data_IF_351111859244
#
_entry.id   IF_351111859244
#
_cell.length_a   1.000
_cell.length_b   1.000
_cell.length_c   1.000
_cell.angle_alpha   90.00
_cell.angle_beta   90.00
_cell.angle_gamma   90.00
#
_symmetry.space_group_name_H-M   'P 1'
#
loop_
_entity.id
_entity.type
_entity.pdbx_description
1 polymer ?
#
# COMPACT_ATOMS: atom_id res chain seq x y z
N UNK A 1 -37.25 37.88 -13.81
CA UNK A 1 -36.23 37.63 -12.72
C UNK A 1 -37.74 38.00 -11.16
N UNK A 2 -37.09 36.78 -10.50
CA UNK A 2 -37.59 36.64 -8.97
C UNK A 2 -37.08 35.15 -8.59
N UNK A 3 -36.14 35.11 -7.32
CA UNK A 3 -35.22 34.03 -7.17
C UNK A 3 -36.44 32.54 -6.65
N UNK A 4 -35.39 31.58 -7.22
CA UNK A 4 -35.94 29.88 -7.05
C UNK A 4 -34.87 29.95 -5.59
N UNK A 5 -35.12 30.16 -4.38
CA UNK A 5 -34.77 30.28 -2.56
C UNK A 5 -35.19 28.54 -2.85
N UNK A 6 -34.43 27.99 -1.74
CA UNK A 6 -34.39 27.07 -0.68
C UNK A 6 -34.16 25.58 -1.53
N UNK A 7 -33.13 24.85 -1.33
CA UNK A 7 -32.84 23.81 -0.92
C UNK A 7 -33.94 22.81 -0.71
N UNK A 8 -33.93 21.83 -1.53
CA UNK A 8 -34.85 20.75 -1.62
C UNK A 8 -33.72 19.64 -0.62
N UNK A 9 -35.02 19.64 -0.09
CA UNK A 9 -34.73 18.00 1.53
C UNK A 9 -33.86 16.89 0.56
N UNK A 10 -32.33 16.90 0.82
CA UNK A 10 -31.92 15.67 1.23
C UNK A 10 -32.36 14.80 2.37
N UNK A 11 -32.13 13.81 1.79
CA UNK A 11 -32.41 12.66 2.90
C UNK A 11 -31.59 12.67 4.51
N UNK A 12 -31.50 13.98 5.13
CA UNK A 12 -30.73 13.91 6.29
C UNK A 12 -31.21 13.31 7.43
N UNK A 13 -32.60 12.66 8.09
CA UNK A 13 -32.88 12.46 9.05
C UNK A 13 -32.96 10.81 9.11
N UNK A 14 -32.77 10.22 8.79
CA UNK A 14 -32.11 8.68 8.87
C UNK A 14 -30.54 7.96 8.68
N UNK A 15 -29.82 8.28 9.35
CA UNK A 15 -28.39 7.36 9.91
C UNK A 15 -28.23 6.47 9.51
N UNK A 16 -30.01 5.39 9.18
CA UNK A 16 -29.52 3.94 8.99
C UNK A 16 -29.70 4.01 7.76
N UNK A 17 -31.12 4.85 7.54
CA UNK A 17 -31.37 4.65 5.84
C UNK A 17 -30.11 4.83 4.91
N UNK A 18 -28.87 6.23 5.54
CA UNK A 18 -28.16 6.52 4.90
C UNK A 18 -26.85 5.13 4.79
N UNK A 19 -26.61 4.56 6.14
CA UNK A 19 -25.74 3.55 6.02
C UNK A 19 -26.33 2.48 5.25
N UNK A 20 -27.88 2.24 5.22
CA UNK A 20 -28.27 1.45 3.98
C UNK A 20 -27.64 1.30 2.66
N UNK A 21 -27.59 2.89 2.68
CA UNK A 21 -28.10 3.29 0.54
C UNK A 21 -26.27 2.98 0.70
N UNK A 22 -25.64 3.71 1.36
CA UNK A 22 -24.01 3.57 0.88
C UNK A 22 -23.65 2.21 1.23
N UNK A 23 -23.90 0.80 2.01
CA UNK A 23 -23.34 -0.48 2.20
C UNK A 23 -24.35 -1.23 0.99
N UNK A 24 -25.38 -0.53 0.14
CA UNK A 24 -25.81 -1.14 -1.49
C UNK A 24 -24.50 -0.98 -2.18
N UNK A 25 -23.99 0.42 -1.72
CA UNK A 25 -23.01 0.93 -3.20
C UNK A 25 -21.85 -0.22 -3.02
N UNK A 26 -21.31 -1.00 -1.84
CA UNK A 26 -20.33 -1.33 -1.63
C UNK A 26 -20.02 -2.61 -2.49
N UNK A 27 -18.74 -2.73 -2.51
CA UNK A 27 -18.19 -4.06 -3.49
C UNK A 27 -18.61 -5.16 -2.66
N UNK A 28 -18.35 -5.02 -1.72
CA UNK A 28 -17.88 -5.88 -0.45
C UNK A 28 -19.58 -6.46 0.01
N UNK A 29 -20.39 -7.82 -1.39
CA UNK A 29 -21.28 -8.60 -1.27
C UNK A 29 -22.44 -7.55 -0.29
N UNK A 30 -23.22 -7.34 -1.11
CA UNK A 30 -25.05 -6.77 -0.81
C UNK A 30 -25.48 -8.21 -0.42
N UNK A 31 -25.29 -9.67 -0.76
CA UNK A 31 -25.92 -10.81 -0.95
C UNK A 31 -25.72 -12.03 0.12
N UNK A 32 -24.73 -11.48 1.00
CA UNK A 32 -24.56 -12.64 2.02
C UNK A 32 -25.87 -12.95 2.94
N UNK A 33 -26.33 -13.62 2.96
CA UNK A 33 -27.52 -14.04 3.60
C UNK A 33 -27.56 -13.97 4.79
N UNK A 34 -28.26 -13.59 5.58
CA UNK A 34 -27.86 -12.75 6.98
C UNK A 34 -27.61 -13.88 8.11
N UNK A 35 -27.28 -15.31 7.50
CA UNK A 35 -26.76 -16.32 8.30
C UNK A 35 -25.96 -16.88 8.30
N UNK A 36 -24.40 -16.41 7.87
CA UNK A 36 -23.15 -16.32 8.25
C UNK A 36 -22.65 -15.63 9.35
N UNK A 37 -22.22 -15.84 10.94
CA UNK A 37 -21.54 -15.61 11.73
C UNK A 37 -20.64 -14.72 11.11
N UNK A 38 -20.65 -13.86 10.31
CA UNK A 38 -19.80 -12.81 9.76
C UNK A 38 -20.36 -11.34 10.58
N UNK A 39 -19.64 -10.68 11.10
CA UNK A 39 -19.86 -8.97 11.74
C UNK A 39 -20.11 -8.20 10.46
N UNK A 40 -21.71 -7.75 10.10
CA UNK A 40 -21.94 -6.97 9.17
C UNK A 40 -21.01 -5.94 8.85
N UNK A 41 -20.43 -5.31 7.83
CA UNK A 41 -19.75 -4.71 7.22
C UNK A 41 -20.84 -3.20 7.65
N UNK A 42 -20.02 -2.13 8.56
CA UNK A 42 -20.79 -0.77 9.04
C UNK A 42 -19.71 -0.20 8.49
N UNK A 43 -21.24 0.71 8.29
CA UNK A 43 -20.74 1.92 7.29
C UNK A 43 -21.50 3.73 7.86
N UNK A 44 -20.37 4.27 7.71
CA UNK A 44 -20.80 5.92 8.88
C UNK A 44 -21.53 6.44 8.20
N UNK A 45 -23.02 6.57 8.33
CA UNK A 45 -23.94 7.73 7.64
C UNK A 45 -23.08 8.79 7.52
N UNK A 46 -21.85 9.26 7.36
CA UNK A 46 -21.54 10.78 7.33
C UNK A 46 -20.34 10.23 6.90
N UNK A 47 -19.34 11.43 6.18
CA UNK A 47 -17.88 11.08 5.86
C UNK A 47 -17.15 11.38 7.28
N UNK A 48 -16.09 10.76 7.13
CA UNK A 48 -15.24 11.66 8.00
C UNK A 48 -14.64 12.95 7.99
N UNK A 49 -14.87 14.01 8.70
CA UNK A 49 -14.56 15.62 8.67
C UNK A 49 -13.11 15.70 8.61
N UNK A 50 -12.85 16.44 7.47
CA UNK A 50 -11.15 17.31 7.55
C UNK A 50 -11.21 18.83 7.36
N UNK A 51 -10.68 19.29 7.93
CA UNK A 51 -10.39 20.98 7.80
C UNK A 51 -9.23 21.08 6.20
N UNK A 52 -9.48 22.02 6.42
CA UNK A 52 -8.97 22.46 5.12
C UNK A 52 -7.13 22.54 5.46
N UNK A 53 -6.83 22.27 6.59
CA UNK A 53 -5.52 22.45 6.94
C UNK A 53 -5.22 20.94 6.64
N UNK A 54 -5.79 20.25 7.39
CA UNK A 54 -5.56 18.69 6.94
C UNK A 54 -5.43 18.12 6.00
N UNK A 55 -6.40 18.44 5.27
CA UNK A 55 -6.38 18.28 3.55
C UNK A 55 -4.85 19.15 2.67
N UNK A 56 -4.77 19.76 3.17
CA UNK A 56 -3.33 20.36 2.65
C UNK A 56 -2.14 19.85 3.55
N UNK A 57 -2.37 19.16 4.54
CA UNK A 57 -1.15 18.37 4.99
C UNK A 57 -1.23 16.79 4.15
N UNK A 58 -2.16 16.36 3.76
CA UNK A 58 -2.67 14.89 3.24
C UNK A 58 -2.19 14.90 1.82
N UNK A 59 -2.25 15.68 1.32
CA UNK A 59 -2.20 16.13 -0.40
C UNK A 59 -0.45 16.22 -0.22
N UNK A 60 -0.08 16.99 0.66
CA UNK A 60 1.45 17.11 0.85
C UNK A 60 2.45 16.12 1.27
N UNK A 61 1.73 15.33 2.14
CA UNK A 61 2.56 13.79 2.36
C UNK A 61 2.30 12.83 1.54
N UNK A 62 1.66 12.81 0.70
CA UNK A 62 1.43 12.14 -0.77
C UNK A 62 3.13 12.43 -1.53
N UNK A 63 3.74 13.68 -1.53
CA UNK A 63 5.02 13.99 -2.63
C UNK A 63 6.41 13.74 -1.42
N UNK A 64 5.94 13.68 0.00
CA UNK A 64 6.98 13.48 0.64
C UNK A 64 7.08 12.07 0.76
N UNK A 65 5.77 11.22 0.57
CA UNK A 65 6.09 9.32 0.56
C UNK A 65 6.87 9.09 -0.85
N UNK A 66 6.23 9.64 -1.57
CA UNK A 66 7.19 9.44 -2.59
C UNK A 66 8.99 9.97 -2.51
N UNK A 67 8.75 10.85 -1.78
CA UNK A 67 10.23 11.24 -1.84
C UNK A 67 11.15 9.89 -0.77
N UNK A 68 10.42 9.82 0.27
CA UNK A 68 10.49 8.61 0.85
C UNK A 68 11.06 7.38 0.37
N UNK A 69 10.04 7.04 -0.60
CA UNK A 69 10.57 5.56 -1.12
C UNK A 69 11.45 5.66 -2.24
N UNK A 70 11.66 6.40 -2.97
CA UNK A 70 13.04 7.28 -3.40
C UNK A 70 13.89 7.34 -3.17
N UNK A 71 13.94 7.55 -1.96
CA UNK A 71 15.32 7.26 -1.08
C UNK A 71 15.53 6.27 -0.31
N UNK A 72 14.35 5.66 0.15
CA UNK A 72 14.66 4.21 0.46
C UNK A 72 15.13 2.79 -0.45
N UNK A 73 14.91 3.35 -1.68
CA UNK A 73 15.01 2.48 -2.78
C UNK A 73 16.67 2.57 -3.24
N UNK A 74 16.89 4.29 -2.93
CA UNK A 74 18.80 4.24 -3.35
C UNK A 74 19.58 3.90 -2.29
N UNK A 75 18.75 4.10 -0.78
CA UNK A 75 19.25 3.22 0.68
C UNK A 75 20.01 1.53 0.22
N UNK A 76 18.68 0.68 -0.38
CA UNK A 76 18.98 -0.23 -0.16
C UNK A 76 20.12 -1.14 -1.80
N UNK A 77 20.02 0.19 -2.95
CA UNK A 77 21.10 0.33 -4.05
C UNK A 77 22.12 0.46 -3.60
N UNK A 78 22.61 1.57 -2.21
CA UNK A 78 24.11 1.69 -1.72
C UNK A 78 24.19 0.80 -0.66
N UNK A 79 23.32 -0.22 -0.13
CA UNK A 79 24.07 -1.15 0.89
C UNK A 79 24.39 -2.23 0.09
N UNK A 80 23.44 -2.43 -0.82
CA UNK A 80 24.04 -3.61 -2.29
C UNK A 80 25.04 -3.71 -2.42
N UNK A 81 25.66 -2.33 -2.76
CA UNK A 81 26.78 -1.72 -3.45
C UNK A 81 28.39 -1.68 -2.21
N UNK A 82 27.74 -2.20 -1.06
CA UNK A 82 28.94 -1.85 0.14
C UNK A 82 29.20 -0.20 0.75
N UNK A 83 28.33 1.04 0.05
CA UNK A 83 28.09 2.06 0.35
C UNK A 83 27.44 2.61 1.72
N UNK A 84 26.39 1.69 2.41
CA UNK A 84 25.85 1.50 3.23
C UNK A 84 27.00 0.83 4.91
N UNK A 85 25.99 1.28 6.08
CA UNK A 85 26.67 0.29 6.89
C UNK A 85 26.22 -1.12 6.72
N UNK A 86 27.24 -2.22 6.65
CA UNK A 86 26.51 -3.49 6.02
C UNK A 86 25.51 -4.23 7.05
N UNK A 87 24.88 -4.00 8.14
CA UNK A 87 23.72 -4.13 9.30
C UNK A 87 22.22 -3.22 8.44
N UNK A 88 22.85 -2.47 7.47
CA UNK A 88 21.22 -2.12 6.84
C UNK A 88 21.03 -3.11 5.68
N UNK A 89 21.82 -3.79 5.02
CA UNK A 89 21.62 -4.58 3.94
C UNK A 89 20.97 -5.92 4.78
N UNK A 90 21.57 -6.75 5.97
CA UNK A 90 21.11 -7.73 6.54
C UNK A 90 20.25 -7.30 6.98
N UNK A 91 19.62 -6.44 7.77
CA UNK A 91 18.18 -5.95 8.55
C UNK A 91 17.08 -6.74 7.43
N UNK A 92 17.63 -5.87 5.59
CA UNK A 92 16.53 -5.54 4.61
C UNK A 92 16.57 -7.01 4.40
N UNK A 93 17.06 -7.94 4.37
CA UNK A 93 17.17 -9.13 4.10
C UNK A 93 17.14 -10.99 4.71
N UNK A 94 17.35 -10.39 6.06
CA UNK A 94 16.86 -11.45 6.82
C UNK A 94 15.64 -11.44 6.70
N UNK A 95 15.73 -13.14 6.44
CA UNK A 95 14.57 -14.08 6.32
C UNK A 95 13.98 -13.99 5.22
N UNK A 96 14.12 -13.51 4.31
CA UNK A 96 14.17 -13.22 2.85
C UNK A 96 14.72 -14.33 1.97
N UNK A 97 13.60 -15.21 1.11
CA UNK A 97 14.03 -16.08 0.33
C UNK A 97 14.95 -15.59 -1.12
N UNK A 98 15.78 -16.25 -1.35
CA UNK A 98 16.71 -15.74 -2.18
C UNK A 98 16.14 -15.16 -3.44
N UNK A 99 15.29 -16.11 -4.05
CA UNK A 99 14.44 -15.59 -5.35
C UNK A 99 13.64 -14.19 -4.75
N UNK A 100 13.42 -13.90 -3.93
CA UNK A 100 12.53 -12.61 -4.07
C UNK A 100 13.40 -11.28 -3.67
N UNK A 101 14.97 -11.75 -3.25
CA UNK A 101 16.21 -10.77 -3.16
C UNK A 101 16.59 -10.84 -4.70
N UNK A 102 17.10 -11.80 -5.75
CA UNK A 102 17.30 -11.96 -6.84
C UNK A 102 16.49 -10.49 -7.74
N UNK A 103 14.90 -10.40 -7.19
CA UNK A 103 13.79 -10.11 -7.94
C UNK A 103 14.13 -8.66 -7.42
N UNK A 104 14.75 -8.41 -6.54
CA UNK A 104 14.64 -6.40 -5.69
C UNK A 104 15.30 -5.87 -6.29
N UNK A 105 16.46 -6.81 -7.09
CA UNK A 105 18.27 -6.15 -7.68
C UNK A 105 18.32 -6.23 -8.87
N UNK A 106 16.66 -6.81 -9.53
CA UNK A 106 17.18 -6.44 -11.04
C UNK A 106 17.15 -5.23 -12.04
N UNK A 107 18.30 -5.30 -11.99
CA UNK A 107 18.88 -3.89 -12.86
C UNK A 107 17.95 -3.10 -13.68
N UNK A 108 17.31 -3.81 -14.73
CA UNK A 108 16.06 -3.03 -15.07
C UNK A 108 15.09 -2.21 -14.69
N UNK A 109 14.89 -2.68 -13.32
CA UNK A 109 13.83 -1.93 -12.51
C UNK A 109 14.41 -1.30 -11.45
N UNK A 110 15.53 -1.13 -11.57
CA UNK A 110 16.38 -0.08 -10.23
C UNK A 110 15.56 0.91 -9.74
N UNK A 111 14.93 1.48 -10.40
CA UNK A 111 14.45 3.03 -10.09
C UNK A 111 12.40 2.69 -10.17
N UNK A 112 11.93 1.55 -10.34
CA UNK A 112 10.54 1.12 -10.40
C UNK A 112 10.19 1.24 -8.47
N UNK A 113 9.00 1.58 -8.02
CA UNK A 113 8.36 1.77 -7.33
C UNK A 113 7.56 1.67 -7.30
N UNK A 114 6.42 1.04 -6.43
CA UNK A 114 5.02 0.84 -6.31
C UNK A 114 3.91 2.45 -6.63
N UNK A 115 3.29 2.39 -7.35
CA UNK A 115 1.95 3.61 -8.50
C UNK A 115 1.46 4.04 -7.22
N UNK A 116 1.43 2.73 -6.19
CA UNK A 116 0.19 3.44 -5.56
C UNK A 116 0.98 2.79 -4.17
N UNK A 117 0.62 3.86 -2.65
CA UNK A 117 1.05 4.08 -1.23
C UNK A 117 -0.09 4.52 -0.64
N UNK A 118 -0.82 3.45 0.27
CA UNK A 118 -1.73 3.71 1.06
C UNK A 118 -0.91 3.86 2.56
N UNK A 119 -1.04 5.27 3.12
CA UNK A 119 -0.46 5.34 4.47
C UNK A 119 -1.49 4.98 5.53
N UNK A 120 -1.30 4.12 6.55
CA UNK A 120 -2.66 4.18 7.54
C UNK A 120 -2.05 5.12 8.62
N UNK A 121 -3.34 6.31 8.63
CA UNK A 121 -2.90 7.30 9.62
C UNK A 121 -3.77 7.37 10.77
N UNK A 122 -3.58 7.60 11.85
CA UNK A 122 -3.95 7.68 12.96
C UNK A 122 -4.08 9.05 13.20
N UNK A 123 -5.37 9.99 13.34
CA UNK A 123 -5.58 11.14 13.53
C UNK A 123 -4.94 11.65 15.17
N UNK A 124 -4.38 12.40 15.56
CA UNK A 124 -4.15 12.87 16.97
C UNK A 124 -4.99 13.71 17.39
N UNK A 125 -5.38 13.71 18.96
CA UNK A 125 -6.15 14.34 19.53
C UNK A 125 -5.39 16.07 19.21
N UNK A 126 -4.70 16.41 19.64
CA UNK A 126 -3.86 17.64 19.34
C UNK A 126 -3.73 18.28 17.74
N UNK A 127 -4.42 17.40 16.62
CA UNK A 127 -4.61 17.94 15.66
C UNK A 127 -2.75 16.85 14.79
N UNK A 128 -3.18 16.64 13.24
CA UNK A 128 -2.08 15.93 12.96
C UNK A 128 -2.25 14.57 12.58
N UNK A 129 -1.92 14.05 11.73
CA UNK A 129 -1.71 12.59 11.81
C UNK A 129 -0.70 11.92 12.08
N UNK A 130 -0.28 10.49 12.20
CA UNK A 130 0.81 9.54 12.29
C UNK A 130 0.84 8.15 11.66
N UNK A 131 1.67 8.24 10.95
CA UNK A 131 1.52 6.80 10.28
C UNK A 131 1.44 5.44 11.10
N UNK A 132 0.93 4.67 10.82
CA UNK A 132 1.06 3.53 11.63
C UNK A 132 1.43 2.22 10.75
N UNK A 133 1.58 2.09 9.48
CA UNK A 133 1.86 1.51 8.24
C UNK A 133 1.73 2.09 6.84
N UNK A 134 2.49 1.85 5.68
CA UNK A 134 2.44 2.37 4.85
C UNK A 134 2.80 0.81 3.91
N UNK A 135 1.31 0.80 3.15
CA UNK A 135 1.07 -0.17 2.51
C UNK A 135 1.80 0.10 0.99
N UNK A 136 2.54 -0.39 0.67
CA UNK A 136 2.96 -0.53 -1.14
C UNK A 136 2.78 -1.21 -1.92
N UNK A 137 1.65 -2.28 -1.59
CA UNK A 137 0.62 -3.14 -2.62
C UNK A 137 -1.01 -3.05 -2.07
N UNK A 138 -1.05 -1.70 -2.14
CA UNK A 138 -2.77 -1.74 -1.19
C UNK A 138 -3.76 -2.35 -1.77
N UNK A 139 -5.01 -2.68 -0.95
CA UNK A 139 -6.10 -2.82 -1.56
C UNK A 139 -7.12 -1.85 -1.06
N UNK A 140 -8.69 -1.75 -1.05
CA UNK A 140 -9.34 -0.94 -0.77
C UNK A 140 -9.71 0.16 -1.29
N UNK A 141 -8.93 0.47 -2.62
CA UNK A 141 -9.48 1.80 -3.46
C UNK A 141 -10.46 1.48 -4.22
N UNK A 142 -11.20 0.13 -4.62
CA UNK A 142 -12.30 -0.02 -5.44
C UNK A 142 -13.26 0.23 -4.36
N UNK A 143 -13.13 -0.12 -3.23
CA UNK A 143 -14.28 0.14 -1.65
C UNK A 143 -14.30 1.06 -1.84
N UNK A 144 -13.15 2.24 -1.60
CA UNK A 144 -13.04 3.76 -1.60
C UNK A 144 -13.63 4.31 -2.41
N UNK A 145 -13.47 3.73 -3.75
CA UNK A 145 -14.05 4.36 -4.99
C UNK A 145 -15.90 4.51 -5.00
N UNK A 146 -16.35 2.66 -4.85
CA UNK A 146 -17.65 3.42 -4.17
C UNK A 146 -18.17 3.86 -3.64
N UNK A 147 -17.57 4.18 -2.46
CA UNK A 147 -17.97 4.59 -0.77
C UNK A 147 -18.48 6.30 -1.31
N UNK A 148 -17.08 6.67 -2.20
CA UNK A 148 -17.00 8.46 -2.61
C UNK A 148 -18.20 8.52 -3.26
N UNK A 149 -18.44 7.60 -4.39
CA UNK A 149 -19.76 7.78 -5.30
C UNK A 149 -21.07 7.94 -4.51
N UNK A 150 -21.11 7.13 -3.52
CA UNK A 150 -22.50 6.76 -3.13
C UNK A 150 -22.80 8.32 -1.76
N UNK A 151 -21.36 8.55 -1.00
CA UNK A 151 -21.77 10.08 -0.48
C UNK A 151 -21.54 11.24 -1.40
N UNK A 152 -21.03 11.13 -2.23
CA UNK A 152 -21.77 12.34 -3.24
C UNK A 152 -23.05 12.40 -3.39
N UNK A 153 -23.80 11.10 -4.25
CA UNK A 153 -24.80 10.90 -4.38
C UNK A 153 -25.55 11.51 -3.12
N UNK A 154 -25.42 11.62 -2.02
CA UNK A 154 -26.09 11.50 -0.88
C UNK A 154 -25.92 13.83 -0.81
N UNK A 155 -24.60 14.07 -2.00
CA UNK A 155 -24.80 15.56 -1.42
C UNK A 155 -23.60 16.08 -0.71
N UNK A 156 -23.19 15.03 0.08
CA UNK A 156 -21.27 15.55 0.51
C UNK A 156 -20.24 15.87 -0.13
N UNK A 157 -19.92 16.73 0.50
CA UNK A 157 -18.42 17.33 -0.56
C UNK A 157 -17.67 16.21 0.09
N UNK A 158 -16.32 15.79 -0.69
CA UNK A 158 -15.83 14.91 -0.53
C UNK A 158 -14.27 15.37 -1.18
N UNK A 159 -13.23 14.79 -0.28
CA UNK A 159 -12.17 15.18 -0.67
C UNK A 159 -11.44 14.57 -1.99
N UNK A 160 -11.51 14.61 -3.33
CA UNK A 160 -11.19 14.33 -4.78
C UNK A 160 -12.65 14.24 -5.71
N UNK A 161 -14.06 14.28 -4.49
CA UNK A 161 -14.88 13.85 -4.75
C UNK A 161 -15.30 12.10 -5.74
N UNK A 162 -16.07 12.16 -6.06
CA UNK A 162 -16.45 10.73 -6.76
C UNK A 162 -15.71 9.97 -7.24
N UNK A 163 -14.88 10.62 -8.20
CA UNK A 163 -14.14 9.32 -9.28
C UNK A 163 -12.35 10.41 -9.22
N UNK A 164 -12.38 10.76 -7.89
CA UNK A 164 -10.78 11.38 -7.64
C UNK A 164 -10.35 10.11 -7.82
N UNK A 165 -10.43 8.68 -6.94
CA UNK A 165 -9.73 7.63 -6.41
C UNK A 165 -9.52 6.79 -7.92
N UNK A 166 -11.07 6.44 -8.90
CA UNK A 166 -10.31 5.93 -10.49
C UNK A 166 -9.88 7.51 -11.37
N UNK A 167 -9.41 8.17 -11.24
CA UNK A 167 -8.60 9.23 -12.11
C UNK A 167 -7.48 8.81 -12.27
N UNK A 168 -7.16 9.01 -10.25
CA UNK A 168 -5.72 9.05 -9.95
C UNK A 168 -5.26 7.62 -10.52
N UNK A 169 -5.79 6.59 -9.95
CA UNK A 169 -5.57 5.23 -10.35
C UNK A 169 -4.86 5.54 -12.13
N UNK A 170 -6.13 5.33 -12.41
CA UNK A 170 -5.85 5.23 -13.98
C UNK A 170 -4.90 6.12 -14.48
N UNK A 171 -4.82 7.50 -13.88
CA UNK A 171 -3.45 7.96 -14.67
C UNK A 171 -1.94 7.73 -14.29
N UNK A 172 -1.99 7.01 -12.77
CA UNK A 172 -0.90 6.39 -12.26
C UNK A 172 -0.89 4.91 -12.73
N UNK A 173 -1.30 4.41 -13.51
CA UNK A 173 -1.28 3.04 -14.62
C UNK A 173 -0.95 3.39 -15.46
N UNK A 174 -1.92 4.31 -16.32
CA UNK A 174 -1.19 4.75 -17.80
C UNK A 174 0.71 5.26 -17.57
N UNK A 175 0.92 6.19 -16.56
CA UNK A 175 1.96 6.58 -16.39
C UNK A 175 3.73 5.42 -15.94
N UNK A 176 2.81 4.41 -15.50
CA UNK A 176 3.50 3.28 -15.35
C UNK A 176 3.71 1.94 -16.55
N UNK A 177 2.69 1.71 -17.54
CA UNK A 177 3.12 1.54 -18.75
C UNK A 177 4.17 1.98 -19.51
N UNK A 178 4.39 1.12 -20.48
CA UNK A 178 5.30 1.41 -21.89
C UNK A 178 4.51 2.27 -23.09
N UNK A 179 3.25 1.78 -23.03
CA UNK A 179 2.01 2.45 -23.98
C UNK A 179 1.37 2.98 -23.48
N UNK A 180 0.56 4.20 -24.71
CA UNK A 180 -0.53 4.91 -24.02
C UNK A 180 -1.48 4.86 -23.15
N UNK A 181 -1.71 3.38 -23.75
CA UNK A 181 -3.84 3.33 -23.71
C UNK A 181 -3.19 1.61 -23.45
N UNK A 182 -2.33 1.35 -21.77
CA UNK A 182 -2.36 0.41 -21.92
C UNK A 182 -3.48 -0.72 -21.45
N UNK A 183 -3.25 -2.31 -21.89
CA UNK A 183 -4.42 -3.19 -20.93
C UNK A 183 -3.89 -3.49 -19.78
N UNK A 184 -4.63 -3.56 -19.02
CA UNK A 184 -4.26 -3.61 -17.62
C UNK A 184 -4.89 -4.89 -16.68
N UNK A 185 -4.37 -5.90 -16.18
CA UNK A 185 -4.78 -6.72 -15.57
C UNK A 185 -4.30 -6.33 -13.79
N UNK A 186 -5.49 -6.67 -13.11
CA UNK A 186 -5.69 -6.84 -12.03
C UNK A 186 -5.16 -7.97 -11.56
N UNK A 187 -4.24 -8.77 -11.24
CA UNK A 187 -4.33 -9.89 -10.99
C UNK A 187 -4.35 -10.29 -8.99
N UNK A 188 -5.32 -10.66 -8.55
CA UNK A 188 -5.18 -11.35 -7.28
C UNK A 188 -5.53 -12.90 -7.07
N UNK A 189 -5.24 -13.34 -6.21
CA UNK A 189 -4.94 -14.36 -6.06
C UNK A 189 -5.47 -15.53 -5.04
N UNK A 190 -5.24 -16.32 -4.54
CA UNK A 190 -6.21 -17.03 -3.84
C UNK A 190 -6.12 -16.65 -2.28
N UNK A 191 -5.00 -16.55 -1.71
CA UNK A 191 -5.21 -15.60 -0.62
C UNK A 191 -5.79 -14.17 -0.08
N UNK A 192 -5.89 -13.59 -1.53
CA UNK A 192 -6.75 -12.44 -1.10
C UNK A 192 -8.19 -12.44 -1.95
N UNK A 193 -8.73 -13.53 -1.56
CA UNK A 193 -9.94 -14.04 -2.51
C UNK A 193 -10.98 -12.70 -1.75
N UNK A 194 -11.29 -12.21 -0.65
CA UNK A 194 -11.71 -11.27 0.12
C UNK A 194 -11.69 -9.80 -0.72
N UNK A 195 -10.45 -9.50 -1.27
CA UNK A 195 -10.37 -8.37 -2.13
C UNK A 195 -10.89 -8.46 -3.74
N UNK A 196 -11.42 -9.31 -4.25
CA UNK A 196 -11.62 -9.71 -5.66
C UNK A 196 -12.72 -8.83 -5.76
N UNK A 197 -13.98 -8.81 -5.18
CA UNK A 197 -14.96 -7.84 -5.29
C UNK A 197 -14.67 -6.35 -6.06
N UNK A 198 -13.89 -5.80 -4.91
CA UNK A 198 -13.51 -4.16 -4.81
C UNK A 198 -12.29 -4.65 -6.00
N UNK A 199 -11.60 -5.14 -6.20
CA UNK A 199 -11.11 -5.14 -7.86
C UNK A 199 -11.97 -5.02 -8.92
N UNK A 200 -12.87 -5.97 -8.96
CA UNK A 200 -13.43 -6.28 -9.91
C UNK A 200 -14.56 -4.78 -10.28
N UNK A 201 -15.10 -4.27 -8.80
CA UNK A 201 -15.55 -2.75 -9.28
C UNK A 201 -14.37 -1.69 -9.97
N UNK A 202 -13.06 -1.66 -8.77
CA UNK A 202 -12.39 -1.14 -9.32
C UNK A 202 -12.12 -1.09 -11.23
N UNK A 203 -11.46 -2.30 -11.63
CA UNK A 203 -11.52 -2.89 -13.19
C UNK A 203 -12.89 -2.17 -14.11
N UNK A 204 -13.82 -2.63 -13.34
CA UNK A 204 -15.11 -1.85 -13.94
C UNK A 204 -14.87 -0.13 -14.51
N UNK A 205 -14.79 0.21 -12.78
CA UNK A 205 -14.47 1.73 -13.11
C UNK A 205 -13.65 2.40 -13.85
N UNK A 206 -12.13 1.90 -14.26
CA UNK A 206 -11.45 2.10 -14.94
C UNK A 206 -11.57 2.05 -15.78
N UNK A 207 -12.36 0.71 -16.68
CA UNK A 207 -12.88 0.51 -18.43
C UNK A 207 -14.01 1.59 -18.48
N UNK A 208 -14.48 2.06 -17.55
CA UNK A 208 -15.76 3.29 -17.85
C UNK A 208 -15.32 4.51 -17.75
N UNK A 209 -13.87 4.41 -17.19
CA UNK A 209 -13.18 5.67 -17.83
C UNK A 209 -11.88 5.61 -18.72
N UNK A 210 -12.16 4.60 -19.16
CA UNK A 210 -11.58 4.52 -20.86
C UNK A 210 -10.32 3.85 -20.74
N UNK A 211 -9.90 3.01 -19.40
CA UNK A 211 -8.87 2.27 -19.71
C UNK A 211 -9.40 0.70 -19.19
N UNK A 212 -8.49 0.01 -20.34
CA UNK A 212 -8.90 -1.77 -20.68
C UNK A 212 -8.46 -2.59 -19.29
N UNK A 213 -9.21 -2.77 -18.72
CA UNK A 213 -8.57 -2.87 -16.78
C UNK A 213 -9.37 -4.45 -16.65
N UNK A 214 -8.92 -5.33 -16.21
CA UNK A 214 -9.77 -6.48 -15.71
C UNK A 214 -9.41 -6.95 -14.65
N UNK A 215 -9.78 -7.60 -13.74
CA UNK A 215 -9.40 -8.70 -12.39
C UNK A 215 -9.34 -9.94 -12.56
N UNK A 216 -8.06 -10.48 -12.72
CA UNK A 216 -8.08 -11.98 -13.04
C UNK A 216 -7.24 -12.25 -12.09
N UNK A 217 -7.59 -14.21 -12.18
CA UNK A 217 -6.72 -15.26 -11.52
C UNK A 217 -5.78 -15.29 -12.01
N UNK A 218 -4.42 -15.62 -11.41
CA UNK A 218 -2.94 -15.80 -12.24
C UNK A 218 -3.23 -16.71 -12.90
N UNK A 219 -3.88 -17.64 -12.85
CA UNK A 219 -4.34 -18.74 -13.74
C UNK A 219 -4.76 -18.88 -14.98
N UNK A 220 -5.55 -17.74 -15.25
CA UNK A 220 -6.18 -16.79 -16.83
C UNK A 220 -5.17 -16.07 -17.23
N UNK A 221 -3.41 -16.10 -16.61
CA UNK A 221 -2.54 -15.54 -17.48
C UNK A 221 -1.79 -16.62 -18.44
N UNK A 222 -1.21 -16.54 -19.84
CA UNK A 222 -0.44 -16.71 -20.37
C UNK A 222 0.46 -16.73 -21.02
N UNK A 223 2.02 -17.21 -21.25
CA UNK A 223 2.38 -16.41 -22.58
C UNK A 223 2.14 -16.90 -24.00
N UNK A 224 1.60 -16.19 -25.04
CA UNK A 224 1.40 -16.24 -26.15
C UNK A 224 2.30 -15.77 -27.52
N UNK A 225 2.65 -16.14 -28.52
CA UNK A 225 3.81 -15.13 -29.23
C UNK A 225 4.62 -13.57 -28.94
N UNK A 226 5.56 -14.37 -27.70
CA UNK A 226 6.22 -13.07 -27.28
C UNK A 226 5.47 -12.37 -26.74
N UNK A 227 3.96 -12.31 -26.02
CA UNK A 227 3.00 -11.51 -25.16
C UNK A 227 2.43 -12.03 -24.20
N UNK A 228 2.52 -11.31 -23.06
CA UNK A 228 1.81 -12.08 -21.72
C UNK A 228 0.09 -11.48 -22.28
N UNK A 229 -0.64 -12.42 -22.04
CA UNK A 229 -2.25 -12.43 -22.22
C UNK A 229 -2.89 -12.54 -21.09
N UNK A 230 -4.10 -12.41 -21.20
CA UNK A 230 -5.13 -12.34 -20.02
C UNK A 230 -6.63 -13.32 -21.11
N UNK A 231 -6.89 -13.69 -20.05
CA UNK A 231 -8.03 -14.84 -20.63
C UNK A 231 -9.72 -13.58 -19.99
N UNK A 232 -10.36 -13.56 -21.04
CA UNK A 232 -11.71 -12.59 -21.09
C UNK A 232 -13.00 -13.51 -21.67
N UNK A 233 -13.88 -12.68 -21.93
CA UNK A 233 -15.23 -14.20 -22.17
C UNK A 233 -15.29 -14.23 -23.87
N UNK A 234 -14.26 -13.83 -24.35
CA UNK A 234 -14.52 -13.38 -26.20
C UNK A 234 -13.32 -14.36 -26.24
N UNK A 235 -11.84 -14.62 -25.60
CA UNK A 235 -10.68 -15.30 -26.41
C UNK A 235 -9.39 -14.63 -24.83
N UNK A 236 -8.44 -14.55 -25.78
CA UNK A 236 -7.31 -13.77 -24.47
C UNK A 236 -7.09 -12.57 -25.51
N UNK A 237 -6.32 -11.85 -24.59
CA UNK A 237 -6.02 -10.29 -25.40
C UNK A 237 -4.55 -9.75 -24.55
N UNK A 238 -3.48 -9.20 -25.36
CA UNK A 238 -2.85 -8.79 -24.38
C UNK A 238 -2.86 -8.09 -22.88
N UNK A 239 -1.74 -7.68 -22.32
CA UNK A 239 -1.32 -7.13 -21.09
C UNK A 239 -0.06 -6.76 -21.39
N UNK A 240 -0.15 -5.27 -20.98
CA UNK A 240 0.51 -4.31 -20.95
C UNK A 240 1.29 -3.91 -19.44
N UNK A 241 0.17 -3.98 -18.97
CA UNK A 241 0.71 -3.77 -17.06
C UNK A 241 -0.01 -4.96 -16.45
N UNK A 242 0.53 -5.17 -15.57
CA UNK A 242 -0.15 -6.53 -14.09
C UNK A 242 0.16 -5.28 -13.11
N UNK A 243 -1.20 -4.75 -12.23
CA UNK A 243 -1.13 -4.70 -11.13
C UNK A 243 -1.26 -6.11 -10.28
N UNK A 244 0.21 -6.28 -9.84
CA UNK A 244 0.02 -7.36 -8.66
C UNK A 244 -0.37 -7.41 -7.24
N UNK A 245 -1.44 -8.19 -6.80
CA UNK A 245 -2.35 -7.71 -5.66
C UNK A 245 -1.82 -8.99 -4.88
N UNK A 246 0.14 -9.60 -4.58
CA UNK A 246 -0.38 -10.30 -3.70
C UNK A 246 1.13 -10.30 -2.77
N UNK A 247 1.49 -11.15 -1.97
CA UNK A 247 2.58 -11.46 -1.21
C UNK A 247 3.84 -11.35 -1.66
N UNK A 248 5.15 -10.87 -1.40
CA UNK A 248 6.41 -11.65 -2.32
C UNK A 248 6.95 -13.05 -1.53
N UNK A 249 6.63 -12.84 0.02
CA UNK A 249 6.51 -14.47 0.42
C UNK A 249 6.52 -15.24 0.50
N UNK A 250 5.59 -15.24 -0.72
CA UNK A 250 3.95 -16.52 -1.08
C UNK A 250 4.37 -16.75 -2.41
N UNK A 251 5.13 -16.20 -3.14
CA UNK A 251 5.64 -16.63 -4.78
C UNK A 251 5.74 -17.99 -4.92
N UNK A 252 6.20 -19.04 -4.23
CA UNK A 252 6.03 -20.45 -4.81
C UNK A 252 4.95 -20.86 -4.66
N UNK A 253 4.17 -20.41 -4.24
CA UNK A 253 2.52 -20.63 -4.63
C UNK A 253 1.88 -20.34 -5.54
N UNK A 254 1.94 -18.91 -5.55
CA UNK A 254 1.40 -18.49 -6.61
C UNK A 254 1.11 -19.30 -7.79
N UNK A 255 0.33 -19.55 -8.69
CA UNK A 255 0.07 -20.27 -9.95
C UNK A 255 0.42 -19.39 -10.91
N UNK A 256 0.96 -19.71 -12.08
CA UNK A 256 2.00 -19.24 -13.08
C UNK A 256 2.79 -17.46 -12.75
N UNK A 257 3.17 -17.59 -11.36
CA UNK A 257 4.00 -16.35 -11.12
C UNK A 257 5.47 -16.23 -12.46
N UNK A 258 5.84 -17.38 -12.59
CA UNK A 258 7.11 -17.53 -13.97
C UNK A 258 6.73 -16.51 -14.94
N UNK A 259 5.61 -16.84 -15.54
CA UNK A 259 4.91 -15.61 -16.63
C UNK A 259 5.20 -14.05 -16.65
N UNK A 260 4.45 -14.01 -15.25
CA UNK A 260 4.31 -12.42 -14.95
C UNK A 260 5.90 -11.97 -14.66
N UNK A 261 6.86 -12.74 -14.00
CA UNK A 261 8.24 -12.40 -13.93
C UNK A 261 9.38 -12.88 -15.38
N UNK A 262 8.97 -13.35 -15.95
CA UNK A 262 9.35 -13.59 -17.42
C UNK A 262 8.85 -12.56 -18.26
N UNK A 263 7.88 -12.31 -18.06
CA UNK A 263 7.06 -10.99 -18.95
C UNK A 263 7.77 -9.40 -18.16
N UNK A 264 7.79 -9.23 -17.22
CA UNK A 264 8.66 -8.43 -16.26
C UNK A 264 10.09 -7.89 -16.85
N UNK A 265 11.20 -9.78 -17.17
CA UNK A 265 12.64 -9.73 -17.32
C UNK A 265 12.55 -9.81 -18.65
N UNK A 266 11.37 -9.76 -19.43
CA UNK A 266 11.63 -9.34 -21.31
C UNK A 266 10.90 -8.11 -21.82
N UNK A 267 10.74 -6.86 -20.70
CA UNK A 267 9.78 -5.71 -21.10
C UNK A 267 8.17 -5.95 -21.97
N UNK A 268 7.29 -7.40 -21.68
CA UNK A 268 6.11 -7.98 -22.28
C UNK A 268 5.07 -7.03 -21.77
N UNK A 269 5.55 -6.89 -20.47
CA UNK A 269 4.47 -6.14 -19.43
C UNK A 269 5.13 -5.70 -18.69
N UNK A 270 4.67 -4.15 -18.24
CA UNK A 270 4.97 -3.38 -17.28
C UNK A 270 4.35 -4.64 -15.84
N UNK A 271 4.95 -4.37 -14.57
CA UNK A 271 4.32 -5.13 -13.15
C UNK A 271 4.57 -4.06 -12.00
N UNK A 272 3.56 -3.42 -11.28
CA UNK A 272 3.30 -2.51 -10.32
C UNK A 272 2.73 -3.12 -9.41
N UNK A 273 2.90 -3.38 -7.85
CA UNK A 273 4.29 -3.11 -7.51
C UNK A 273 5.44 -3.88 -7.88
N UNK A 274 6.02 -3.38 -7.92
CA UNK A 274 7.75 -3.63 -8.28
C UNK A 274 7.75 -5.17 -7.30
N UNK A 275 8.86 -5.77 -7.83
CA UNK A 275 9.07 -7.30 -6.50
C UNK A 275 10.76 -7.03 -5.95
N UNK A 276 10.10 -6.08 -5.01
CA UNK A 276 10.92 -5.04 -3.80
C UNK A 276 10.68 -5.33 -2.74
N UNK A 277 11.32 -6.45 -1.90
CA UNK A 277 10.20 -6.53 -0.62
C UNK A 277 10.55 -5.43 0.23
N UNK A 278 11.87 -4.98 0.07
CA UNK A 278 12.46 -3.80 1.50
C UNK A 278 11.66 -2.76 0.83
N UNK A 279 10.46 -2.25 0.09
CA UNK A 279 9.78 -1.37 0.18
C UNK A 279 8.11 -2.00 0.25
N UNK A 280 8.43 -2.68 1.01
CA UNK A 280 6.62 -3.16 1.54
C UNK A 280 7.34 -3.56 3.33
N UNK A 281 8.32 -3.04 3.96
CA UNK A 281 8.73 -3.33 5.11
C UNK A 281 8.58 -2.49 5.99
N UNK A 282 8.20 -2.70 7.07
CA UNK A 282 7.65 -1.76 8.30
C UNK A 282 9.11 -1.44 8.69
N UNK A 283 9.92 -1.76 8.69
CA UNK A 283 11.34 -1.42 8.81
C UNK A 283 11.81 -0.38 8.57
N UNK A 284 11.78 -0.11 7.81
CA UNK A 284 11.80 1.01 6.52
C UNK A 284 11.51 2.47 8.00
N UNK A 285 11.12 2.92 8.29
CA UNK A 285 10.40 3.38 10.00
C UNK A 285 11.95 3.31 10.78
N UNK A 286 12.33 2.37 11.04
CA UNK A 286 13.65 2.06 11.87
C UNK A 286 14.75 2.55 11.25
N UNK A 287 15.15 2.01 9.84
CA UNK A 287 15.85 3.06 8.99
C UNK A 287 16.09 4.20 8.96
N UNK A 288 14.36 5.11 9.14
CA UNK A 288 14.60 6.65 8.87
C UNK A 288 15.19 7.19 10.28
N UNK A 289 14.45 6.40 11.34
CA UNK A 289 15.34 7.44 12.51
C UNK A 289 16.14 6.56 13.07
N UNK A 290 17.36 5.67 12.24
CA UNK A 290 18.38 5.07 13.04
C UNK A 290 19.56 6.84 12.94
N UNK A 291 20.13 6.57 13.76
CA UNK A 291 20.75 8.12 13.74
C UNK A 291 22.30 7.88 13.09
N UNK A 292 22.93 6.93 12.73
CA UNK A 292 23.64 6.25 11.25
C UNK A 292 23.16 6.69 10.38
N UNK A 293 22.01 6.71 9.49
CA UNK A 293 21.49 7.20 8.80
C UNK A 293 21.08 8.57 8.41
N UNK A 294 20.85 9.34 9.36
CA UNK A 294 20.28 10.52 9.60
C UNK A 294 20.98 11.85 8.13
N UNK A 295 23.07 11.49 7.98
CA UNK A 295 22.77 12.10 7.36
C UNK A 295 22.80 11.82 5.64
N UNK A 296 22.45 10.38 5.46
CA UNK A 296 21.69 10.06 4.46
C UNK A 296 20.33 10.46 3.95
N UNK A 297 19.17 10.57 4.76
CA UNK A 297 18.19 10.77 5.14
C UNK A 297 17.97 12.11 4.45
N UNK A 298 18.75 13.50 4.95
CA UNK A 298 18.86 14.86 5.11
C UNK A 298 19.04 15.48 3.81
N UNK A 299 20.28 14.01 2.99
CA UNK A 299 20.68 14.67 1.71
C UNK A 299 19.96 14.09 0.88
N UNK A 300 19.17 13.18 0.98
CA UNK A 300 18.25 12.57 -0.04
C UNK A 300 16.93 12.97 -0.56
N UNK A 301 16.18 13.83 1.17
CA UNK A 301 15.01 14.66 1.05
C UNK A 301 14.98 15.75 1.57
N UNK A 302 15.89 16.67 1.79
CA UNK A 302 16.05 17.95 2.09
C UNK A 302 15.14 18.30 3.66
N UNK A 303 15.99 19.18 4.41
CA UNK A 303 15.59 19.13 5.83
C UNK A 303 14.01 19.55 5.89
N UNK A 304 13.53 19.89 5.63
CA UNK A 304 11.94 20.58 4.98
C UNK A 304 11.09 18.87 5.17
N UNK A 305 11.10 18.25 3.59
CA UNK A 305 10.50 17.09 3.80
C UNK A 305 11.02 15.72 5.35
N UNK A 306 12.24 16.07 5.44
CA UNK A 306 12.85 14.99 6.37
C UNK A 306 12.03 15.40 8.17
N UNK A 307 11.67 16.98 8.09
CA UNK A 307 11.22 17.09 9.31
C UNK A 307 10.24 17.06 9.40
N UNK A 308 9.11 17.18 8.38
CA UNK A 308 7.50 16.37 7.93
C UNK A 308 7.32 14.49 8.03
N UNK A 309 8.44 14.29 7.58
CA UNK A 309 8.45 12.54 7.42
C UNK A 309 8.97 12.46 9.24
N UNK A 310 9.46 12.91 9.83
CA UNK A 310 9.87 12.64 11.35
C UNK A 310 8.73 12.95 12.34
N UNK A 311 7.46 13.71 12.03
CA UNK A 311 6.46 14.02 12.31
C UNK A 311 5.37 12.91 12.32
N UNK A 312 5.35 12.25 10.98
CA UNK A 312 4.20 11.85 10.71
C UNK A 312 4.41 10.08 10.69
N UNK A 313 5.60 9.71 10.50
CA UNK A 313 6.46 8.24 10.65
C UNK A 313 6.79 7.86 11.98
N UNK A 314 6.48 7.50 13.11
CA UNK A 314 6.66 7.05 14.60
C UNK A 314 8.10 6.74 14.05
N UNK A 315 9.02 6.71 15.46
CA UNK A 315 10.19 6.17 16.18
C UNK A 315 9.54 4.88 16.37
N UNK A 316 10.68 3.97 15.39
CA UNK A 316 10.54 2.49 15.30
C UNK A 316 11.94 1.93 15.40
N UNK A 317 11.81 0.52 16.51
CA UNK A 317 12.32 0.00 17.25
C UNK A 317 12.51 -1.44 16.67
N UNK A 318 13.74 -1.78 16.25
CA UNK A 318 14.59 -3.04 15.26
C UNK A 318 14.31 -4.18 17.21
N UNK A 319 13.58 -5.55 16.91
CA UNK A 319 13.50 -6.21 18.00
C UNK A 319 14.57 -7.32 17.65
N UNK A 320 15.97 -7.61 18.13
CA UNK A 320 16.59 -8.51 17.85
C UNK A 320 16.52 -9.52 19.11
N UNK A 321 16.08 -10.79 18.24
CA UNK A 321 15.72 -11.92 19.32
C UNK A 321 17.17 -12.87 19.65
N UNK A 322 18.22 -12.19 19.05
CA UNK A 322 19.33 -12.68 19.25
C UNK A 322 19.81 -12.67 21.09
N UNK A 323 20.28 -13.73 21.60
CA UNK A 323 20.57 -13.85 23.14
C UNK A 323 21.53 -12.35 23.45
N UNK A 324 21.52 -12.34 24.56
CA UNK A 324 22.29 -10.78 25.11
C UNK A 324 23.24 -11.65 24.89
N UNK A 325 25.01 -11.52 24.41
CA UNK A 325 25.64 -12.22 25.37
C UNK A 325 26.07 -11.91 26.73
N UNK A 326 26.11 -12.70 27.51
CA UNK A 326 26.54 -12.68 28.74
C UNK A 326 27.33 -11.18 29.14
N UNK A 327 27.01 -10.14 29.90
CA UNK A 327 27.50 -8.96 29.89
C UNK A 327 28.83 -9.37 30.37
N UNK A 328 29.93 -8.77 29.69
CA UNK A 328 31.32 -9.02 30.92
C UNK A 328 30.88 -8.02 31.94
N UNK A 329 31.06 -8.97 33.53
CA UNK A 329 30.75 -8.20 34.81
C UNK A 329 31.26 -7.17 34.99
N UNK A 330 29.94 -6.17 34.51
CA UNK A 330 29.71 -4.81 35.00
C UNK A 330 30.32 -4.91 36.52
N UNK A 331 30.61 -3.65 36.34
CA UNK A 331 31.21 -3.40 37.97
C UNK A 331 30.59 -1.54 38.00
N UNK A 332 29.56 -1.30 38.89
CA UNK A 332 28.49 -2.07 39.20
C UNK A 332 27.52 -3.09 38.89
N UNK A 333 27.14 -4.08 38.93
CA UNK A 333 25.91 -5.08 38.36
C UNK A 333 24.78 -4.36 37.73
N UNK A 334 24.37 -4.36 36.41
CA UNK A 334 22.87 -3.92 36.49
C UNK A 334 21.86 -4.69 37.15
N UNK A 335 20.65 -4.03 37.93
CA UNK A 335 19.85 -4.64 38.81
C UNK A 335 18.35 -4.44 38.53
N UNK A 336 17.43 -5.16 38.68
CA UNK A 336 15.88 -5.13 38.82
C UNK A 336 15.66 -5.14 40.18
N UNK A 337 15.43 -4.13 40.66
CA UNK A 337 14.97 -4.13 42.06
C UNK A 337 16.66 -4.80 42.72
N UNK A 338 16.94 -6.06 43.75
CA UNK A 338 17.50 -6.76 44.23
C UNK A 338 17.84 -7.51 42.77
N UNK A 339 17.78 -7.68 42.03
CA UNK A 339 17.98 -8.81 41.02
C UNK A 339 19.32 -8.14 40.30
N UNK A 340 19.74 -9.33 40.09
CA UNK A 340 21.31 -8.89 39.26
C UNK A 340 20.36 -9.45 37.75
N UNK A 341 20.55 -8.46 36.70
CA UNK A 341 19.87 -8.84 35.32
C UNK A 341 21.78 -9.70 34.32
N UNK A 342 21.17 -10.91 33.81
CA UNK A 342 22.31 -11.15 33.19
C UNK A 342 22.15 -11.26 31.60
N UNK A 343 21.06 -11.66 31.31
CA UNK A 343 20.24 -11.79 30.37
C UNK A 343 18.62 -11.48 29.74
N UNK A 344 18.57 -11.32 28.64
CA UNK A 344 17.08 -10.38 28.55
C UNK A 344 15.90 -11.17 28.73
N UNK A 345 16.02 -12.16 28.97
CA UNK A 345 14.68 -12.97 29.77
C UNK A 345 14.72 -12.44 31.61
N UNK A 346 15.82 -12.18 31.50
CA UNK A 346 16.17 -11.29 33.25
C UNK A 346 15.18 -10.38 33.17
N UNK A 347 14.39 -9.73 32.34
CA UNK A 347 13.41 -8.47 32.29
C UNK A 347 11.99 -9.23 32.04
N UNK A 348 11.79 -10.61 32.06
CA UNK A 348 10.89 -11.21 32.27
C UNK A 348 10.20 -11.15 33.60
N UNK A 349 9.63 -10.11 34.46
CA UNK A 349 9.16 -10.63 35.96
C UNK A 349 8.32 -11.80 36.00
N UNK A 350 8.31 -12.91 36.91
CA UNK A 350 7.76 -13.70 37.13
C UNK A 350 6.23 -13.29 37.07
#
# INVERSE_FOLDING_TARGET
MTPLSTVADLPTTDDRAAARFIGKATPLGSDQPADAATTPWRIAPTPFPLSPSAVSELERLGDDLLAFYVAANRLYASAVRGRSPAWVLKCLEQGKPERVRELGRLRRYRSALPIMIRPDLMALERGGFMATELDAVPGGFGLLGAISRAYQDLGFELVGGADGMVQGLAAALRGAASVDDPSVALVVTDESEDYRPEMDWAATALCQAGLLTRQIHPRDLRLHDDSLQMRNCQGWEEVDLVYRFLELHDLPNIPKIDLVIYAMKHRLAAVTAPFKSYLEEKLLFYLFHHPELEPFWLAALGKDTDARLRRMLPPTWLLDPQPIPPPPPRDPPLLAGQRRLRHGEDLRGD
#
